data_IF_443412875685
#
_entry.id   IF_443412875685
#
_cell.length_a   1.000
_cell.length_b   1.000
_cell.length_c   1.000
_cell.angle_alpha   90.00
_cell.angle_beta   90.00
_cell.angle_gamma   90.00
#
_symmetry.space_group_name_H-M   'P 1'
#
loop_
_entity.id
_entity.type
_entity.pdbx_description
1 polymer ?
#
# COMPACT_ATOMS: atom_id res chain seq x y z
N UNK A 1 -9.37 0.67 -18.40
CA UNK A 1 -10.69 0.94 -17.50
C UNK A 1 -9.82 1.26 -16.14
N UNK A 2 -9.94 2.76 -15.53
CA UNK A 2 -9.90 3.01 -14.46
C UNK A 2 -10.87 2.52 -13.42
N UNK A 3 -9.85 1.97 -12.07
CA UNK A 3 -10.07 1.29 -11.45
C UNK A 3 -11.31 2.09 -10.59
N UNK A 4 -11.14 3.40 -10.32
CA UNK A 4 -12.12 4.14 -9.59
C UNK A 4 -13.27 5.02 -10.41
N UNK A 5 -12.55 5.09 -11.67
CA UNK A 5 -13.49 5.67 -13.06
C UNK A 5 -14.06 4.92 -14.21
N UNK A 6 -15.38 4.56 -13.63
CA UNK A 6 -15.97 4.25 -14.84
C UNK A 6 -16.47 4.82 -16.10
N UNK A 7 -15.48 5.32 -16.55
CA UNK A 7 -15.71 5.73 -18.21
C UNK A 7 -15.86 4.63 -19.31
N UNK A 8 -16.95 4.98 -20.02
CA UNK A 8 -17.02 3.92 -21.44
C UNK A 8 -16.00 4.82 -22.58
N UNK A 9 -15.24 3.73 -23.13
CA UNK A 9 -14.66 3.85 -24.55
C UNK A 9 -15.10 5.51 -24.88
N UNK A 10 -16.90 5.25 -25.45
CA UNK A 10 -17.10 6.52 -26.06
C UNK A 10 -16.82 7.66 -25.50
N UNK A 11 -17.03 7.89 -24.25
CA UNK A 11 -16.80 8.96 -22.74
C UNK A 11 -15.27 9.16 -23.18
N UNK A 12 -14.15 8.52 -22.95
CA UNK A 12 -12.80 8.73 -23.18
C UNK A 12 -13.01 8.98 -24.51
N UNK A 13 -13.47 8.63 -26.02
CA UNK A 13 -13.12 9.19 -26.66
C UNK A 13 -13.64 10.66 -26.91
N UNK A 14 -14.56 11.27 -26.38
CA UNK A 14 -15.20 12.46 -26.39
C UNK A 14 -14.28 13.50 -25.29
N UNK A 15 -14.19 13.12 -24.15
CA UNK A 15 -12.71 13.65 -23.63
C UNK A 15 -11.76 13.85 -24.24
N UNK A 16 -11.02 13.18 -25.21
CA UNK A 16 -9.77 13.01 -25.94
C UNK A 16 -10.33 13.64 -26.79
N UNK A 17 -11.46 14.32 -28.17
CA UNK A 17 -11.74 14.96 -28.49
C UNK A 17 -11.70 16.20 -28.46
N UNK A 18 -12.53 16.43 -26.99
CA UNK A 18 -12.49 17.78 -26.52
C UNK A 18 -10.80 18.47 -26.07
N UNK A 19 -10.19 17.43 -25.51
CA UNK A 19 -8.51 17.81 -25.25
C UNK A 19 -8.23 18.68 -26.18
N UNK A 20 -7.70 18.07 -27.39
CA UNK A 20 -7.79 18.14 -29.03
C UNK A 20 -7.96 19.74 -29.38
N UNK A 21 -9.81 19.73 -29.19
CA UNK A 21 -9.97 21.21 -29.84
C UNK A 21 -9.84 22.10 -28.76
N UNK A 22 -9.50 21.85 -27.56
CA UNK A 22 -8.69 23.05 -26.41
C UNK A 22 -7.50 23.51 -27.08
N UNK A 23 -6.54 22.56 -28.38
CA UNK A 23 -5.46 23.06 -28.46
C UNK A 23 -4.29 22.20 -27.70
N UNK A 24 -4.53 21.39 -27.01
CA UNK A 24 -4.14 20.40 -26.38
C UNK A 24 -2.80 19.81 -26.86
N UNK A 25 -1.72 20.25 -26.56
CA UNK A 25 -0.49 19.95 -26.98
C UNK A 25 -0.56 18.09 -26.75
N UNK A 26 0.17 17.28 -27.43
CA UNK A 26 0.59 15.81 -27.24
C UNK A 26 -0.59 14.60 -26.93
N UNK A 27 -1.90 14.88 -26.71
CA UNK A 27 -2.87 14.18 -26.66
C UNK A 27 -2.78 12.68 -27.30
N UNK A 28 -2.77 11.86 -26.28
CA UNK A 28 -2.53 10.42 -26.67
C UNK A 28 -3.58 10.29 -27.91
N UNK A 29 -3.33 9.10 -28.59
CA UNK A 29 -4.66 8.37 -28.92
C UNK A 29 -5.42 7.09 -27.73
N UNK A 30 -6.76 7.16 -27.57
CA UNK A 30 -7.33 5.86 -26.75
C UNK A 30 -6.44 4.95 -26.66
N UNK A 31 -6.04 4.44 -27.72
CA UNK A 31 -5.23 3.03 -28.15
C UNK A 31 -4.15 3.28 -27.39
N UNK A 32 -3.27 4.07 -27.39
CA UNK A 32 -2.01 4.84 -26.89
C UNK A 32 -1.82 4.60 -25.39
N UNK A 33 -3.60 5.26 -24.87
CA UNK A 33 -3.66 5.43 -23.34
C UNK A 33 -3.98 4.21 -22.80
N UNK A 34 -4.78 3.41 -23.38
CA UNK A 34 -5.04 1.63 -23.18
C UNK A 34 -3.78 0.66 -22.99
N UNK A 35 -2.72 1.00 -23.87
CA UNK A 35 -1.32 0.24 -23.94
C UNK A 35 -0.13 0.88 -22.80
N UNK A 36 -0.58 2.00 -22.83
CA UNK A 36 0.55 2.76 -21.41
C UNK A 36 -0.16 2.22 -20.31
N UNK A 37 -1.74 2.27 -19.77
CA UNK A 37 -2.12 1.27 -18.87
C UNK A 37 -2.60 0.51 -18.73
N UNK A 38 -2.21 -0.89 -19.55
CA UNK A 38 -1.37 -2.15 -19.32
C UNK A 38 -0.55 -2.27 -18.97
N UNK A 39 0.40 -1.40 -19.81
CA UNK A 39 2.15 -1.36 -19.27
C UNK A 39 2.02 -1.45 -17.83
N UNK A 40 1.12 -0.19 -17.33
CA UNK A 40 2.05 0.74 -16.16
C UNK A 40 0.72 -0.69 -15.17
N UNK A 41 0.22 -1.00 -15.36
CA UNK A 41 -0.79 -2.14 -14.56
C UNK A 41 0.47 -3.48 -14.70
N UNK A 42 0.65 -3.47 -15.62
CA UNK A 42 2.47 -5.07 -15.26
C UNK A 42 3.09 -4.36 -14.82
N UNK A 43 3.42 -3.18 -14.57
CA UNK A 43 4.61 -3.15 -13.68
C UNK A 43 4.62 -2.59 -11.80
N UNK A 44 2.94 -1.82 -12.01
CA UNK A 44 2.74 -1.27 -10.59
C UNK A 44 1.84 -1.85 -10.23
N UNK A 45 0.85 -3.04 -10.83
CA UNK A 45 -0.11 -3.46 -10.07
C UNK A 45 0.30 -4.70 -8.99
N UNK A 46 -0.20 -4.83 -7.55
CA UNK A 46 -0.25 -5.83 -6.78
C UNK A 46 -0.41 -6.82 -7.79
N UNK A 47 -0.57 -8.24 -7.45
CA UNK A 47 -0.42 -9.20 -8.25
C UNK A 47 -1.74 -9.88 -8.01
N UNK A 48 -2.75 -9.32 -8.70
CA UNK A 48 -4.38 -10.11 -8.37
C UNK A 48 -4.45 -11.74 -8.73
N UNK A 49 -5.03 -12.29 -8.05
CA UNK A 49 -5.44 -13.86 -8.47
C UNK A 49 -7.16 -13.99 -7.95
N UNK A 50 -7.61 -13.89 -9.36
CA UNK A 50 -9.18 -14.02 -9.37
C UNK A 50 -9.25 -15.98 -9.08
N UNK A 51 -10.21 -16.10 -7.98
CA UNK A 51 -10.82 -16.71 -7.61
C UNK A 51 -12.60 -16.98 -7.90
N UNK A 52 -12.63 -18.62 -8.39
CA UNK A 52 -14.42 -18.75 -8.44
C UNK A 52 -14.43 -19.73 -7.34
N UNK A 53 -15.77 -19.13 -5.97
CA UNK A 53 -16.39 -19.99 -5.10
C UNK A 53 -16.86 -21.04 -5.29
N UNK A 54 -17.34 -21.71 -4.79
CA UNK A 54 -18.34 -23.15 -5.24
C UNK A 54 -19.58 -22.64 -5.61
N UNK A 55 -20.59 -21.40 -4.88
CA UNK A 55 -21.64 -20.66 -5.09
C UNK A 55 -21.77 -19.69 -6.82
N UNK A 56 -20.47 -19.85 -7.15
CA UNK A 56 -20.05 -19.29 -8.39
C UNK A 56 -19.58 -17.77 -8.28
N UNK A 57 -19.55 -17.56 -7.08
CA UNK A 57 -19.02 -15.84 -6.86
C UNK A 57 -17.23 -15.89 -7.49
N UNK A 58 -17.11 -14.42 -8.23
CA UNK A 58 -15.72 -14.20 -8.55
C UNK A 58 -15.45 -13.06 -7.50
N UNK A 59 -14.39 -13.68 -7.38
CA UNK A 59 -13.18 -12.93 -6.00
C UNK A 59 -12.00 -12.60 -6.77
N UNK A 60 -11.73 -11.48 -6.01
CA UNK A 60 -9.96 -10.91 -6.86
C UNK A 60 -9.30 -10.96 -5.37
N UNK A 61 -8.32 -11.61 -5.01
CA UNK A 61 -7.54 -11.58 -4.02
C UNK A 61 -5.91 -11.08 -4.40
N UNK A 62 -5.83 -10.36 -3.65
CA UNK A 62 -4.07 -9.39 -4.05
C UNK A 62 -3.45 -10.29 -3.18
N UNK A 63 -1.79 -10.64 -3.82
CA UNK A 63 -0.79 -10.67 -3.14
C UNK A 63 -0.42 -9.91 -2.04
N UNK A 64 -0.51 -10.81 -0.28
CA UNK A 64 -0.89 -9.70 0.84
C UNK A 64 0.81 -9.04 0.99
N UNK A 65 2.01 -10.33 0.73
CA UNK A 65 3.17 -10.09 0.68
C UNK A 65 3.90 -8.60 -0.60
N UNK A 66 2.94 -8.95 -1.18
CA UNK A 66 3.29 -7.17 -2.37
C UNK A 66 2.85 -6.20 -1.56
N UNK A 67 1.45 -6.53 -1.42
CA UNK A 67 0.97 -5.28 -0.72
C UNK A 67 1.25 -4.64 0.70
N UNK A 68 1.40 -5.40 1.53
CA UNK A 68 2.68 -4.88 2.74
C UNK A 68 3.97 -4.49 2.41
N UNK A 69 4.60 -4.63 1.35
CA UNK A 69 5.94 -4.07 0.48
C UNK A 69 5.50 -3.10 0.24
N UNK A 70 4.55 -2.98 -0.48
CA UNK A 70 4.11 -1.30 -0.76
C UNK A 70 3.44 -0.39 0.01
N UNK A 71 3.01 -1.02 1.07
CA UNK A 71 2.62 -0.05 2.48
C UNK A 71 3.78 0.42 2.78
N UNK A 72 4.82 -0.62 3.32
CA UNK A 72 6.44 -0.38 3.98
C UNK A 72 7.27 1.03 3.03
N UNK A 73 6.87 0.85 1.65
CA UNK A 73 7.42 1.71 0.53
C UNK A 73 7.30 3.29 0.58
N UNK A 74 5.63 3.01 1.00
CA UNK A 74 4.87 4.19 0.76
C UNK A 74 5.23 5.27 1.82
N UNK A 75 5.60 6.34 1.70
CA UNK A 75 6.74 7.35 2.27
C UNK A 75 5.21 8.37 3.22
N UNK A 76 4.55 8.02 2.49
CA UNK A 76 2.78 8.62 3.24
C UNK A 76 2.49 7.98 3.90
N UNK A 77 2.40 6.45 3.73
CA UNK A 77 1.37 5.49 4.92
C UNK A 77 2.83 4.77 5.88
N UNK A 78 3.78 5.04 5.37
CA UNK A 78 5.09 4.70 6.13
C UNK A 78 5.19 4.81 7.86
N UNK A 79 5.17 6.30 8.10
CA UNK A 79 5.10 7.06 9.50
C UNK A 79 3.31 6.74 10.10
N UNK A 80 2.27 5.99 9.49
CA UNK A 80 1.16 5.54 10.36
C UNK A 80 1.42 3.94 10.47
N UNK A 81 2.28 3.58 10.15
CA UNK A 81 2.58 1.90 10.18
C UNK A 81 3.03 1.45 11.61
N UNK A 82 2.37 1.39 12.82
CA UNK A 82 2.97 0.41 14.28
C UNK A 82 3.23 -0.84 13.99
N UNK A 83 4.40 -0.77 14.57
CA UNK A 83 5.37 -1.88 14.12
C UNK A 83 5.51 -2.76 15.37
N UNK A 84 5.09 -1.74 16.33
CA UNK A 84 6.06 -2.25 17.82
C UNK A 84 4.62 -1.89 19.31
N UNK A 85 4.46 -3.23 19.63
CA UNK A 85 3.48 -2.98 20.65
C UNK A 85 3.90 -1.41 21.92
N UNK A 86 2.69 -1.09 21.97
CA UNK A 86 3.09 0.34 22.89
C UNK A 86 2.18 0.08 24.34
N UNK A 87 2.66 -0.29 25.45
CA UNK A 87 2.14 -0.25 26.69
C UNK A 87 1.38 1.10 27.55
N UNK A 88 0.26 1.43 27.30
CA UNK A 88 -0.71 2.29 27.58
C UNK A 88 -0.99 1.96 29.21
N UNK A 89 -0.86 2.71 29.91
CA UNK A 89 -1.15 2.58 31.37
C UNK A 89 -3.09 2.90 31.53
N UNK A 90 -3.43 1.83 31.75
CA UNK A 90 -4.97 1.58 32.24
C UNK A 90 -6.04 2.23 30.39
N UNK A 91 -5.54 1.84 29.46
CA UNK A 91 -6.56 2.70 28.42
C UNK A 91 -5.88 1.57 27.06
N UNK A 92 -6.58 1.20 26.84
CA UNK A 92 -7.04 0.24 25.07
C UNK A 92 -7.19 1.21 24.21
N UNK A 93 -6.66 1.91 23.11
CA UNK A 93 -7.60 2.35 22.22
C UNK A 93 -7.50 1.76 20.90
N UNK A 94 -6.19 1.25 20.68
CA UNK A 94 -5.95 0.09 19.18
C UNK A 94 -5.08 -1.26 19.38
N UNK A 95 -5.12 -2.08 18.45
CA UNK A 95 -4.90 -3.32 19.21
C UNK A 95 -3.03 -3.63 19.62
N UNK A 96 -2.32 -2.95 19.24
CA UNK A 96 -0.99 -2.97 19.78
C UNK A 96 -1.02 -2.23 20.98
N UNK A 97 -2.00 -1.35 21.56
CA UNK A 97 -1.84 -1.66 23.11
C UNK A 97 -2.55 -2.69 24.17
N UNK A 98 -2.67 -3.85 23.32
CA UNK A 98 -3.12 -4.98 23.50
C UNK A 98 -2.23 -5.51 24.96
N UNK A 99 -2.81 -5.73 26.09
CA UNK A 99 -1.87 -6.91 27.11
C UNK A 99 -1.31 -8.09 26.43
N UNK A 100 -2.00 -8.78 25.62
CA UNK A 100 -1.60 -9.81 24.45
C UNK A 100 -0.75 -9.27 23.65
N UNK A 101 -0.54 -8.90 22.74
CA UNK A 101 0.66 -7.62 21.95
C UNK A 101 1.72 -7.30 22.88
N UNK A 102 1.44 -6.62 23.87
CA UNK A 102 2.67 -5.76 24.98
C UNK A 102 3.53 -7.10 25.38
N UNK A 103 2.48 -7.77 26.23
CA UNK A 103 3.30 -9.26 27.02
C UNK A 103 3.51 -10.30 26.83
N UNK A 104 2.88 -10.87 25.56
CA UNK A 104 2.60 -12.44 25.19
C UNK A 104 3.71 -12.35 23.46
N UNK A 105 3.87 -11.74 22.93
CA UNK A 105 4.87 -11.44 21.82
C UNK A 105 6.42 -11.75 21.98
N UNK A 106 6.65 -12.70 21.45
CA UNK A 106 8.31 -12.96 21.49
C UNK A 106 9.05 -11.86 20.77
N UNK A 107 9.73 -11.20 21.31
CA UNK A 107 10.83 -10.34 20.50
C UNK A 107 11.26 -10.70 19.39
N UNK A 108 11.50 -11.75 19.04
CA UNK A 108 12.09 -12.67 17.63
C UNK A 108 10.45 -12.05 16.37
N UNK A 109 9.57 -12.25 17.12
CA UNK A 109 8.48 -12.19 16.23
C UNK A 109 8.36 -10.58 15.83
N UNK A 110 8.56 -9.91 16.38
CA UNK A 110 8.53 -8.38 16.16
C UNK A 110 9.38 -7.85 15.19
N UNK A 111 9.17 -6.69 14.70
CA UNK A 111 9.96 -6.19 13.62
C UNK A 111 11.34 -6.06 13.67
N UNK A 112 12.48 -6.48 13.17
CA UNK A 112 14.04 -6.84 14.25
C UNK A 112 14.76 -5.01 13.92
N UNK A 113 13.68 -4.76 13.33
CA UNK A 113 14.49 -2.84 12.81
C UNK A 113 13.37 -1.94 13.43
N UNK A 114 13.76 -0.83 14.74
CA UNK A 114 13.12 0.49 14.82
C UNK A 114 14.39 1.75 13.40
N UNK A 115 13.41 2.67 12.85
CA UNK A 115 14.09 3.62 12.20
C UNK A 115 13.55 5.05 12.96
N UNK A 116 14.21 6.07 13.37
CA UNK A 116 14.48 6.89 14.12
C UNK A 116 15.34 7.90 13.44
N UNK A 117 14.39 9.11 12.56
CA UNK A 117 15.02 9.67 11.58
C UNK A 117 16.24 9.26 10.86
N UNK A 118 17.06 9.13 10.85
CA UNK A 118 18.48 8.76 9.89
C UNK A 118 19.03 7.53 10.86
N UNK A 119 18.45 7.27 11.79
CA UNK A 119 19.40 6.01 12.30
C UNK A 119 18.68 5.26 13.01
N UNK A 120 19.14 3.85 12.38
CA UNK A 120 18.29 2.09 12.82
C UNK A 120 18.98 1.62 14.11
N UNK A 121 18.05 1.22 14.83
CA UNK A 121 18.50 0.46 15.78
C UNK A 121 17.57 -1.16 15.55
N UNK A 122 18.82 -1.71 16.26
CA UNK A 122 17.75 -3.52 15.90
C UNK A 122 17.86 -3.72 16.90
N UNK A 123 16.70 -4.99 17.21
CA UNK A 123 16.59 -5.63 18.61
C UNK A 123 17.93 -6.49 19.17
N UNK A 124 17.88 -6.01 20.28
CA UNK A 124 19.32 -6.19 21.50
C UNK A 124 20.09 -6.21 21.05
N UNK A 125 20.39 -5.03 20.27
CA UNK A 125 21.81 -3.97 20.33
C UNK A 125 21.82 -3.25 21.04
N UNK A 126 22.87 -3.01 21.39
CA UNK A 126 23.48 -1.67 22.76
C UNK A 126 23.05 -0.74 22.35
N UNK A 127 21.85 0.43 22.85
CA UNK A 127 22.45 1.65 22.50
C UNK A 127 22.15 2.37 23.29
N UNK A 128 22.87 3.48 23.18
CA UNK A 128 23.71 4.43 24.27
C UNK A 128 22.24 5.54 24.56
N UNK A 129 21.41 5.72 25.96
CA UNK A 129 20.56 6.17 26.19
C UNK A 129 20.93 7.88 26.17
N UNK A 130 19.86 8.82 26.26
CA UNK A 130 20.88 9.99 26.40
C UNK A 130 21.23 11.07 27.58
N UNK A 131 21.29 10.10 28.83
CA UNK A 131 21.37 10.13 30.12
C UNK A 131 22.48 9.07 30.60
N UNK A 132 23.24 8.37 29.43
CA UNK A 132 24.07 7.82 29.76
C UNK A 132 23.97 5.96 30.16
#
# INVERSE_FOLDING_TARGET
NLPRLWLSDSQMRAIMWVMKEIGGRDVPSLDTLCQVQEKLRKTTAISSTKYKSAQGNIFYVNDIKQQIAEDFSNPLIRPHLQLYPEDTPNRMSETWHAAKMCKEIQVDQLSPIVAVGSKHFYINELARCHDG
#
